data_IF_213182852687
#
_entry.id   IF_213182852687
#
_cell.length_a   1.000
_cell.length_b   1.000
_cell.length_c   1.000
_cell.angle_alpha   90.00
_cell.angle_beta   90.00
_cell.angle_gamma   90.00
#
_symmetry.space_group_name_H-M   'P 1'
#
loop_
_entity.id
_entity.type
_entity.pdbx_description
1 polymer ?
#
# COMPACT_ATOMS: atom_id res chain seq x y z
N UNK A 1 15.81 20.04 -20.55
CA UNK A 1 15.63 19.81 -18.92
C UNK A 1 14.64 18.66 -18.20
N UNK A 2 15.46 18.19 -17.80
CA UNK A 2 14.69 16.55 -17.46
C UNK A 2 13.60 16.63 -16.02
N UNK A 3 12.25 16.86 -16.45
CA UNK A 3 11.04 16.99 -15.77
C UNK A 3 11.67 15.78 -14.48
N UNK A 4 12.23 15.97 -12.96
CA UNK A 4 12.07 15.05 -11.86
C UNK A 4 11.16 14.17 -12.13
N UNK A 5 11.54 12.73 -11.52
CA UNK A 5 10.48 11.84 -11.85
C UNK A 5 9.42 12.39 -10.92
N UNK A 6 8.28 11.78 -11.47
CA UNK A 6 6.70 11.91 -10.78
C UNK A 6 6.76 11.33 -9.69
N UNK A 7 6.07 12.21 -8.68
CA UNK A 7 6.29 12.10 -6.83
C UNK A 7 5.58 10.36 -6.55
N UNK A 8 4.90 9.88 -7.78
CA UNK A 8 4.55 8.36 -7.54
C UNK A 8 5.72 7.39 -7.33
N UNK A 9 6.24 7.72 -8.05
CA UNK A 9 7.89 6.62 -8.68
C UNK A 9 8.72 6.50 -7.30
N UNK A 10 8.93 7.98 -6.65
CA UNK A 10 9.73 8.08 -5.01
C UNK A 10 8.58 6.79 -4.29
N UNK A 11 7.41 7.23 -4.55
CA UNK A 11 6.62 6.20 -3.18
C UNK A 11 6.28 5.13 -3.35
N UNK A 12 6.58 4.38 -4.82
CA UNK A 12 6.39 3.29 -5.03
C UNK A 12 7.51 2.58 -4.67
N UNK A 13 8.90 3.25 -4.36
CA UNK A 13 9.75 2.34 -4.53
C UNK A 13 9.88 2.63 -3.03
N UNK A 14 9.39 3.58 -1.46
CA UNK A 14 9.78 3.10 -0.65
C UNK A 14 8.54 2.16 -0.38
N UNK A 15 7.39 1.90 -0.66
CA UNK A 15 5.95 0.84 -0.96
C UNK A 15 7.13 -0.44 -0.94
N UNK A 16 7.77 -0.79 -2.45
CA UNK A 16 8.44 -2.01 -2.71
C UNK A 16 9.59 -2.41 -1.17
N UNK A 17 10.34 -1.31 -1.23
CA UNK A 17 11.27 -1.72 0.27
C UNK A 17 10.17 -2.40 1.42
N UNK A 18 9.14 -1.60 1.98
CA UNK A 18 8.81 -2.09 2.71
C UNK A 18 8.04 -3.43 2.73
N UNK A 19 7.42 -3.45 1.08
CA UNK A 19 6.96 -4.93 1.37
C UNK A 19 7.38 -6.10 1.16
N UNK A 20 8.73 -5.49 0.77
CA UNK A 20 9.92 -6.92 0.71
C UNK A 20 10.47 -7.33 2.29
N UNK A 21 10.36 -6.41 3.39
CA UNK A 21 10.75 -6.78 4.31
C UNK A 21 9.36 -7.17 5.44
N UNK A 22 8.52 -6.79 4.79
CA UNK A 22 7.25 -7.56 5.60
C UNK A 22 7.00 -9.15 4.82
N UNK A 23 7.60 -8.84 3.60
CA UNK A 23 7.38 -10.73 2.97
C UNK A 23 8.29 -11.28 3.82
N UNK A 24 9.98 -10.80 3.91
CA UNK A 24 10.47 -11.78 4.59
C UNK A 24 10.53 -11.92 5.65
N UNK A 25 9.67 -11.04 6.65
CA UNK A 25 8.83 -11.31 7.84
C UNK A 25 7.94 -12.26 8.11
N UNK A 26 7.33 -12.15 7.08
CA UNK A 26 6.13 -13.68 7.21
C UNK A 26 6.50 -15.00 6.38
N UNK A 27 7.38 -15.09 5.60
CA UNK A 27 7.92 -16.18 4.74
C UNK A 27 9.14 -17.09 5.61
N UNK A 28 9.41 -16.65 6.96
CA UNK A 28 10.29 -16.86 7.40
C UNK A 28 9.90 -18.41 7.99
N UNK A 29 10.66 -19.22 8.16
CA UNK A 29 10.39 -20.74 8.89
C UNK A 29 10.11 -20.93 10.19
N UNK A 30 10.67 -20.20 10.83
CA UNK A 30 10.80 -20.11 12.14
C UNK A 30 9.10 -19.47 12.88
N UNK A 31 8.98 -19.60 14.01
CA UNK A 31 7.58 -19.31 14.50
C UNK A 31 8.18 -18.00 15.20
N UNK A 32 7.46 -16.85 14.76
CA UNK A 32 7.05 -14.98 15.29
C UNK A 32 7.02 -15.14 16.92
N UNK A 33 8.17 -14.85 17.11
CA UNK A 33 7.76 -14.49 19.26
C UNK A 33 7.37 -13.14 19.13
N UNK A 34 6.77 -12.97 20.15
CA UNK A 34 5.19 -11.70 20.28
C UNK A 34 6.05 -10.44 19.66
N UNK A 35 7.25 -9.84 20.52
CA UNK A 35 7.58 -8.85 19.89
C UNK A 35 7.55 -8.69 18.02
N UNK A 36 7.72 -9.87 17.43
CA UNK A 36 8.17 -10.05 15.87
C UNK A 36 7.35 -10.33 15.35
N UNK A 37 5.84 -10.35 15.82
CA UNK A 37 4.12 -10.48 15.66
C UNK A 37 3.91 -9.13 15.69
N UNK A 38 4.01 -8.16 16.85
CA UNK A 38 4.14 -7.03 16.85
C UNK A 38 4.62 -6.00 15.90
N UNK A 39 5.90 -6.23 15.28
CA UNK A 39 6.57 -5.67 14.82
C UNK A 39 6.26 -5.93 13.18
N UNK A 40 5.56 -7.03 12.93
CA UNK A 40 5.22 -7.63 11.48
C UNK A 40 3.90 -6.74 11.32
N UNK A 41 2.94 -6.40 12.48
CA UNK A 41 1.34 -6.17 12.55
C UNK A 41 1.73 -4.01 11.70
N UNK A 42 2.65 -3.59 12.89
CA UNK A 42 3.21 -2.39 12.27
C UNK A 42 3.62 -2.45 11.13
N UNK A 43 4.29 -3.12 10.16
CA UNK A 43 5.15 -3.26 9.22
C UNK A 43 4.00 -3.70 8.05
N UNK A 44 2.79 -4.34 8.37
CA UNK A 44 1.93 -4.44 7.60
C UNK A 44 0.61 -3.02 7.48
N UNK A 45 0.64 -2.27 8.69
CA UNK A 45 -0.20 -1.14 8.83
C UNK A 45 1.19 -0.08 7.50
N UNK A 46 1.86 -0.16 7.83
CA UNK A 46 2.86 1.19 6.78
C UNK A 46 2.87 0.67 5.30
N UNK A 47 2.83 -0.72 5.05
CA UNK A 47 2.74 -1.35 3.32
C UNK A 47 1.52 -0.76 3.13
N UNK A 48 0.27 -0.55 3.49
CA UNK A 48 -0.78 -0.53 3.39
C UNK A 48 -0.96 0.91 2.97
N UNK A 49 -0.61 1.84 3.96
CA UNK A 49 -0.91 3.08 4.03
C UNK A 49 0.31 3.52 2.74
N UNK A 50 1.45 3.03 2.53
CA UNK A 50 2.18 3.60 1.38
C UNK A 50 1.29 3.05 -0.05
N UNK A 51 0.68 1.85 -0.06
CA UNK A 51 -0.02 1.24 -1.30
C UNK A 51 -0.85 2.68 -1.45
N UNK A 52 -1.52 2.73 -0.53
CA UNK A 52 -2.99 3.59 -0.80
C UNK A 52 -2.20 5.21 -1.11
N UNK A 53 -1.20 5.40 -0.66
CA UNK A 53 -0.70 6.77 -1.33
C UNK A 53 -0.25 6.67 -2.20
N UNK A 54 0.70 5.75 -2.79
CA UNK A 54 1.14 5.65 -4.43
C UNK A 54 0.09 5.32 -5.05
N UNK A 55 -0.70 4.63 -5.16
CA UNK A 55 -1.94 4.54 -5.84
C UNK A 55 -2.84 5.80 -6.32
N UNK A 56 -2.87 6.94 -5.01
CA UNK A 56 -3.55 8.37 -4.97
C UNK A 56 -2.95 9.20 -6.12
N UNK A 57 -1.85 9.07 -5.45
CA UNK A 57 -0.51 9.83 -6.72
C UNK A 57 -0.33 9.46 -8.24
N UNK A 58 -0.40 8.34 -8.17
CA UNK A 58 -0.36 7.62 -9.71
C UNK A 58 -1.65 8.12 -10.19
N UNK A 59 -2.62 8.56 -9.65
CA UNK A 59 -4.27 8.31 -10.26
C UNK A 59 -4.13 9.59 -10.40
N UNK A 60 -4.02 10.39 -9.29
CA UNK A 60 -3.75 11.92 -9.52
C UNK A 60 -2.90 12.79 -11.19
N UNK A 61 -1.52 11.92 -10.83
CA UNK A 61 -0.75 12.37 -12.39
C UNK A 61 -1.53 11.30 -13.52
N UNK A 62 -2.09 10.61 -13.70
CA UNK A 62 -3.13 10.46 -14.95
C UNK A 62 -3.88 11.34 -14.92
N UNK A 63 -4.61 12.39 -13.97
CA UNK A 63 -5.41 13.16 -14.17
C UNK A 63 -7.10 12.65 -13.81
N UNK A 64 -6.75 11.65 -12.55
CA UNK A 64 -8.14 10.85 -12.22
C UNK A 64 -8.70 11.86 -10.73
N UNK A 65 -9.53 12.71 -10.96
CA UNK A 65 -9.84 13.45 -9.75
C UNK A 65 -10.35 12.17 -8.51
N UNK A 66 -10.06 12.46 -7.39
CA UNK A 66 -10.46 11.69 -5.97
C UNK A 66 -10.91 12.41 -5.08
N UNK A 67 -12.21 12.69 -4.84
CA UNK A 67 -12.92 13.19 -4.27
C UNK A 67 -14.21 12.19 -3.36
N UNK A 68 -14.41 12.21 -2.12
CA UNK A 68 -13.20 12.97 -1.29
C UNK A 68 -12.08 12.07 -1.50
N UNK A 69 -10.90 12.25 -0.77
CA UNK A 69 -9.43 11.58 -0.61
C UNK A 69 -9.51 10.43 0.49
N UNK A 70 -9.76 9.18 0.49
CA UNK A 70 -9.92 8.43 1.13
C UNK A 70 -8.72 7.26 1.17
N UNK A 71 -8.69 6.17 1.58
CA UNK A 71 -7.87 4.80 1.25
C UNK A 71 -8.72 4.44 0.47
N UNK A 72 -10.36 4.00 0.62
CA UNK A 72 -10.83 2.71 0.95
C UNK A 72 -11.49 3.35 -0.88
N UNK A 73 -11.61 5.34 -1.02
CA UNK A 73 -12.20 5.46 -2.44
C UNK A 73 -10.79 5.07 -3.70
N UNK A 74 -9.66 5.36 -2.93
CA UNK A 74 -8.21 4.80 -3.41
C UNK A 74 -8.07 3.61 -4.13
N UNK A 75 -8.35 2.66 -3.30
CA UNK A 75 -8.17 1.23 -3.71
C UNK A 75 -9.07 1.27 -4.54
N UNK A 76 -10.69 1.55 -4.39
CA UNK A 76 -12.06 1.53 -5.12
C UNK A 76 -11.54 2.10 -6.59
N UNK A 77 -10.85 3.57 -6.96
CA UNK A 77 -10.39 3.70 -8.33
C UNK A 77 -9.60 3.37 -9.13
N UNK A 78 -8.37 2.67 -7.80
CA UNK A 78 -7.17 1.71 -8.73
C UNK A 78 -7.72 0.04 -9.34
N UNK A 79 -8.77 -0.17 -8.50
CA UNK A 79 -9.76 -1.51 -9.09
C UNK A 79 -10.00 -1.24 -10.15
N UNK A 80 -10.91 -0.14 -10.70
CA UNK A 80 -12.27 0.05 -11.57
C UNK A 80 -11.05 0.76 -12.97
N UNK A 81 -9.86 1.17 -12.40
CA UNK A 81 -8.95 1.35 -13.53
C UNK A 81 -8.41 0.55 -13.90
N UNK A 82 -8.34 -0.75 -13.42
CA UNK A 82 -7.49 -1.65 -13.70
C UNK A 82 -5.79 -1.91 -13.56
N UNK A 83 -5.67 -0.80 -12.05
CA UNK A 83 -4.65 -0.60 -11.84
C UNK A 83 -3.72 -1.97 -11.11
N UNK A 84 -4.63 -2.14 -10.03
CA UNK A 84 -4.63 -3.49 -8.97
C UNK A 84 -5.91 -4.28 -9.04
N UNK A 85 -5.62 -5.70 -8.81
CA UNK A 85 -6.25 -6.60 -9.32
C UNK A 85 -7.18 -7.43 -7.77
N UNK A 86 -7.72 -8.26 -7.56
CA UNK A 86 -8.29 -8.76 -6.15
C UNK A 86 -9.16 -7.47 -5.10
N UNK A 87 -10.00 -6.70 -5.74
CA UNK A 87 -10.38 -5.56 -5.51
C UNK A 87 -11.02 -6.26 -3.44
N UNK A 88 -11.51 -7.08 -3.38
CA UNK A 88 -12.03 -7.93 -2.13
C UNK A 88 -10.23 -7.82 -1.06
N UNK A 89 -9.30 -8.45 -1.31
CA UNK A 89 -8.01 -8.38 -1.06
C UNK A 89 -7.58 -7.14 -0.28
N UNK A 90 -7.67 -5.99 -0.98
CA UNK A 90 -7.56 -4.86 -0.74
C UNK A 90 -8.54 -4.43 0.53
N UNK A 91 -9.70 -4.20 0.33
CA UNK A 91 -10.53 -3.83 1.40
C UNK A 91 -10.53 -4.97 2.45
N UNK A 92 -10.46 -6.13 2.63
CA UNK A 92 -10.21 -6.72 3.74
C UNK A 92 -8.60 -6.38 4.35
N UNK A 93 -7.75 -5.90 3.56
CA UNK A 93 -6.17 -5.81 3.69
C UNK A 93 -6.43 -3.71 4.60
N UNK A 94 -7.54 -3.26 4.10
CA UNK A 94 -7.87 -1.98 4.80
C UNK A 94 -8.50 -2.10 5.89
N UNK A 95 -9.76 -2.80 6.62
CA UNK A 95 -10.10 -3.05 7.38
C UNK A 95 -9.66 -3.84 8.15
N UNK A 96 -8.63 -4.55 7.90
CA UNK A 96 -7.45 -5.31 9.21
C UNK A 96 -6.30 -3.84 9.40
N UNK A 97 -6.37 -2.80 8.60
CA UNK A 97 -5.42 -2.20 9.52
C UNK A 97 -6.30 -1.16 10.45
N UNK A 98 -7.45 -1.22 9.60
CA UNK A 98 -8.56 -0.21 10.83
C UNK A 98 -8.50 -0.36 11.73
N UNK A 99 -8.27 -1.90 12.33
CA UNK A 99 -8.71 -2.84 13.49
C UNK A 99 -7.94 -3.40 14.54
N UNK A 100 -6.27 -2.66 14.17
CA UNK A 100 -5.45 -2.76 14.95
C UNK A 100 -4.80 -1.80 15.93
#
# INVERSE_FOLDING_TARGET
>A
MTDPAPRWQYQFDQYRRAFTLLREAIEQEQPLTQLAKEGVTRRFARVVELAWKTLKDYLESENVVLEPVTPRTVIRRAFEAGIIEQGDAWQKALDARNRM
#
